data_IF_847670678280
#
_entry.id   IF_847670678280
#
_cell.length_a   1.000
_cell.length_b   1.000
_cell.length_c   1.000
_cell.angle_alpha   90.00
_cell.angle_beta   90.00
_cell.angle_gamma   90.00
#
_symmetry.space_group_name_H-M   'P 1'
#
loop_
_entity.id
_entity.type
_entity.pdbx_description
1 polymer ?
#
# COMPACT_ATOMS: atom_id res chain seq x y z
N UNK A 1 -18.82 -6.45 -25.30
CA UNK A 1 -18.38 -5.77 -24.26
C UNK A 1 -16.32 -6.10 -24.68
N UNK A 2 -15.48 -5.43 -24.60
CA UNK A 2 -14.13 -5.67 -24.59
C UNK A 2 -13.92 -6.45 -23.06
N UNK A 3 -13.54 -7.32 -22.93
CA UNK A 3 -13.08 -8.12 -21.69
C UNK A 3 -11.74 -7.45 -21.28
N UNK A 4 -11.86 -6.50 -20.13
CA UNK A 4 -10.60 -6.12 -19.70
C UNK A 4 -10.42 -6.66 -18.85
N UNK A 5 -8.79 -7.03 -18.95
CA UNK A 5 -7.45 -7.70 -18.20
C UNK A 5 -8.34 -7.14 -16.77
N UNK A 6 -8.22 -7.97 -15.77
CA UNK A 6 -7.89 -7.48 -14.31
C UNK A 6 -6.46 -7.47 -13.93
N UNK A 7 -6.19 -5.94 -13.73
CA UNK A 7 -5.02 -6.22 -12.68
C UNK A 7 -4.80 -6.03 -11.00
N UNK A 8 -4.38 -6.64 -10.42
CA UNK A 8 -4.80 -6.44 -8.70
C UNK A 8 -3.26 -6.18 -8.66
N UNK A 9 -3.17 -5.00 -7.68
CA UNK A 9 -1.76 -4.47 -7.10
C UNK A 9 -1.79 -4.63 -5.70
N UNK A 10 -1.28 -5.94 -4.97
CA UNK A 10 -1.32 -5.47 -3.82
C UNK A 10 -0.40 -4.90 -3.15
N UNK A 11 -0.34 -3.49 -1.99
CA UNK A 11 0.63 -2.99 -1.95
C UNK A 11 0.28 -2.39 -0.18
N UNK A 12 1.51 -1.82 0.39
CA UNK A 12 1.35 -1.18 1.72
C UNK A 12 2.23 0.10 1.76
N UNK A 13 1.20 0.66 2.50
CA UNK A 13 1.73 2.56 2.50
C UNK A 13 3.41 2.16 3.25
N UNK A 14 3.62 1.56 3.70
CA UNK A 14 5.12 1.32 4.35
C UNK A 14 5.86 1.13 3.27
N UNK A 15 5.79 0.88 1.89
CA UNK A 15 6.58 -0.10 0.90
C UNK A 15 6.33 1.84 0.46
N UNK A 16 7.68 2.50 0.26
CA UNK A 16 8.31 2.94 -0.76
C UNK A 16 7.90 2.64 -2.44
N UNK A 17 8.47 1.15 -2.94
CA UNK A 17 8.74 0.65 -4.30
C UNK A 17 6.91 0.72 -4.48
N UNK A 18 6.08 0.15 -3.55
CA UNK A 18 4.86 0.10 -3.78
C UNK A 18 4.42 1.19 -4.24
N UNK A 19 4.19 2.69 -3.84
CA UNK A 19 3.95 4.13 -3.98
C UNK A 19 4.20 4.09 -5.62
N UNK A 20 5.60 3.85 -5.95
CA UNK A 20 5.57 4.40 -6.72
C UNK A 20 5.16 2.95 -8.06
N UNK A 21 4.88 1.84 -8.07
CA UNK A 21 4.06 1.11 -8.49
C UNK A 21 2.52 1.30 -8.62
N UNK A 22 2.31 1.88 -7.65
CA UNK A 22 0.34 2.75 -7.24
C UNK A 22 0.20 3.86 -8.63
N UNK A 23 1.33 4.86 -8.15
CA UNK A 23 0.96 5.93 -9.23
C UNK A 23 1.01 5.59 -10.70
N UNK A 24 2.16 4.87 -10.91
CA UNK A 24 2.37 4.52 -12.26
C UNK A 24 1.10 3.67 -12.57
N UNK A 25 0.54 2.50 -12.35
CA UNK A 25 -0.96 1.99 -12.37
C UNK A 25 -1.98 3.24 -12.51
N UNK A 26 -2.05 3.77 -11.62
CA UNK A 26 -3.15 5.42 -11.40
C UNK A 26 -2.67 6.07 -12.32
N UNK A 27 -1.65 6.40 -13.58
CA UNK A 27 -1.72 6.80 -14.46
C UNK A 27 -1.95 6.28 -15.67
N UNK A 28 -1.85 5.30 -15.76
CA UNK A 28 -2.34 4.29 -17.10
C UNK A 28 -3.89 3.34 -16.86
N UNK A 29 -4.33 3.71 -15.87
CA UNK A 29 -5.49 3.25 -15.36
C UNK A 29 -6.90 3.59 -16.48
N UNK A 30 -6.66 5.00 -17.32
CA UNK A 30 -7.45 5.33 -17.96
C UNK A 30 -7.07 5.03 -19.74
N UNK A 31 -5.79 4.42 -20.07
CA UNK A 31 -5.09 4.81 -21.01
C UNK A 31 -5.19 3.07 -21.60
N UNK A 32 -4.47 1.84 -20.64
CA UNK A 32 -4.65 0.37 -20.92
C UNK A 32 -6.12 0.11 -20.99
N UNK A 33 -6.40 -1.48 -21.61
CA UNK A 33 -7.45 -1.72 -21.59
C UNK A 33 -7.52 -2.69 -20.04
N UNK A 34 -7.23 -1.92 -18.96
CA UNK A 34 -7.84 -2.82 -17.56
C UNK A 34 -8.43 -2.69 -16.85
N UNK A 35 -8.51 -3.15 -15.51
CA UNK A 35 -9.52 -3.31 -14.30
C UNK A 35 -8.28 -3.44 -13.41
N UNK A 36 -7.92 -1.87 -13.16
CA UNK A 36 -7.07 -2.11 -11.90
C UNK A 36 -7.64 -2.13 -10.37
N UNK A 37 -6.88 -3.31 -9.54
CA UNK A 37 -8.17 -3.34 -8.31
C UNK A 37 -6.77 -3.27 -7.15
N UNK A 38 -7.17 -2.47 -6.48
CA UNK A 38 -6.10 -1.85 -5.49
C UNK A 38 -6.07 -2.89 -4.32
N UNK A 39 -5.65 -3.29 -3.87
CA UNK A 39 -5.88 -4.65 -2.71
C UNK A 39 -4.81 -4.09 -1.87
N UNK A 40 -5.20 -3.65 -0.39
CA UNK A 40 -4.44 -3.40 1.21
C UNK A 40 -4.05 -4.59 1.03
N UNK A 41 -2.52 -5.02 1.69
CA UNK A 41 -1.86 -6.00 2.07
C UNK A 41 -1.09 -5.58 3.02
N UNK A 42 -0.72 -6.42 3.95
CA UNK A 42 -0.09 -6.18 5.16
C UNK A 42 1.10 -6.61 5.10
N UNK A 43 2.23 -5.65 4.45
CA UNK A 43 3.87 -6.52 4.10
C UNK A 43 4.45 -7.41 5.64
N UNK A 44 4.41 -6.66 6.58
CA UNK A 44 4.95 -7.33 7.57
C UNK A 44 4.56 -9.01 7.90
N UNK A 45 3.53 -9.66 7.36
CA UNK A 45 2.64 -10.48 7.43
C UNK A 45 3.55 -11.47 6.39
N UNK A 46 3.32 -10.47 5.17
CA UNK A 46 4.38 -11.46 4.15
C UNK A 46 5.78 -11.70 4.42
N UNK A 47 6.68 -10.70 5.05
CA UNK A 47 7.78 -11.40 6.16
C UNK A 47 8.10 -12.16 6.58
N UNK A 48 6.84 -11.75 7.94
CA UNK A 48 7.22 -13.25 8.37
C UNK A 48 6.22 -14.38 8.25
N UNK A 49 5.57 -14.88 6.85
CA UNK A 49 5.30 -15.72 6.34
C UNK A 49 6.59 -16.36 5.54
N UNK A 50 6.73 -15.49 4.70
CA UNK A 50 7.89 -15.92 3.97
C UNK A 50 9.43 -16.19 4.66
N UNK A 51 9.39 -16.11 5.93
CA UNK A 51 11.21 -15.70 6.47
C UNK A 51 11.88 -14.69 5.86
N UNK A 52 11.63 -13.90 5.08
CA UNK A 52 12.13 -12.73 4.38
C UNK A 52 12.17 -11.79 5.30
N UNK A 53 13.87 -10.96 5.04
CA UNK A 53 14.07 -9.69 5.81
C UNK A 53 14.16 -8.21 4.89
N UNK A 54 13.39 -7.55 5.95
CA UNK A 54 13.60 -6.35 4.73
C UNK A 54 14.72 -5.59 4.18
N UNK A 55 14.72 -5.28 3.02
CA UNK A 55 16.41 -4.96 2.31
C UNK A 55 17.00 -3.82 3.36
N UNK A 56 16.50 -2.87 3.61
CA UNK A 56 16.92 -1.89 4.38
C UNK A 56 18.13 -2.56 5.94
N UNK A 57 17.75 -3.37 5.96
CA UNK A 57 18.85 -4.68 6.94
C UNK A 57 19.40 -5.07 6.86
N UNK A 58 19.92 -5.24 5.27
CA UNK A 58 20.58 -5.44 4.87
C UNK A 58 21.62 -5.01 3.75
N UNK A 59 23.23 -4.19 4.71
CA UNK A 59 24.07 -3.10 4.90
C UNK A 59 23.67 -2.45 2.78
N UNK A 60 24.79 -3.42 2.12
CA UNK A 60 24.83 -3.40 0.63
C UNK A 60 23.30 -2.75 0.07
N UNK A 61 22.21 -3.10 0.78
CA UNK A 61 20.77 -3.43 0.15
C UNK A 61 20.05 -2.07 0.09
N UNK A 62 20.41 -1.80 1.85
CA UNK A 62 19.98 -0.35 2.41
C UNK A 62 20.75 1.03 1.66
N UNK A 63 22.27 0.50 1.74
CA UNK A 63 22.88 1.55 0.90
C UNK A 63 22.73 2.24 -0.13
N UNK A 64 22.58 0.84 -1.26
CA UNK A 64 21.53 1.15 -2.41
C UNK A 64 20.24 1.66 -2.78
N UNK A 65 19.51 1.08 -1.49
CA UNK A 65 17.57 1.52 -1.95
C UNK A 65 17.80 3.12 -1.69
N UNK A 66 18.58 3.23 -1.02
CA UNK A 66 18.40 5.36 -1.09
C UNK A 66 18.82 6.31 -1.91
N UNK A 67 20.32 5.28 -2.81
CA UNK A 67 20.51 5.80 -4.30
C UNK A 67 19.31 5.51 -5.26
N UNK A 68 18.78 4.11 -5.24
CA UNK A 68 17.95 4.21 -5.75
C UNK A 68 16.54 4.81 -6.03
N UNK A 69 15.71 4.62 -4.29
CA UNK A 69 14.61 5.74 -4.79
C UNK A 69 14.93 7.20 -5.20
N UNK A 70 15.80 7.81 -5.17
CA UNK A 70 15.79 8.82 -5.30
C UNK A 70 16.20 9.05 -7.10
N UNK A 71 16.48 8.44 -7.63
CA UNK A 71 16.39 7.95 -9.11
C UNK A 71 15.52 7.57 -9.95
N UNK A 72 14.19 6.83 -9.14
CA UNK A 72 13.36 6.62 -9.28
C UNK A 72 12.18 7.65 -8.59
N UNK A 73 12.52 8.45 -8.57
CA UNK A 73 11.77 9.90 -7.40
C UNK A 73 11.49 10.53 -8.59
N UNK A 74 12.86 10.68 -9.06
CA UNK A 74 13.00 11.94 -10.14
C UNK A 74 12.35 11.10 -11.65
N UNK A 75 12.80 10.00 -11.60
CA UNK A 75 12.12 9.44 -13.11
C UNK A 75 10.50 9.19 -13.46
N UNK A 76 10.19 9.18 -12.23
CA UNK A 76 8.33 8.91 -12.13
C UNK A 76 8.10 9.95 -11.62
N UNK A 77 8.59 11.39 -10.97
CA UNK A 77 8.21 12.18 -10.98
C UNK A 77 7.14 12.19 -9.42
N UNK A 78 7.58 11.24 -8.66
CA UNK A 78 6.72 11.08 -7.40
C UNK A 78 7.57 11.57 -6.20
N UNK A 79 7.12 12.55 -4.80
CA UNK A 79 7.66 12.81 -4.26
C UNK A 79 8.34 11.97 -3.51
N UNK A 80 9.16 11.17 -3.41
CA UNK A 80 9.33 10.05 -2.49
C UNK A 80 11.15 11.28 -1.32
N UNK A 81 10.61 10.76 -0.66
CA UNK A 81 11.88 11.25 0.50
C UNK A 81 11.45 10.12 1.89
N UNK A 82 12.80 9.69 1.82
CA UNK A 82 13.13 8.97 2.90
C UNK A 82 12.98 9.52 4.29
N UNK A 83 12.35 9.09 5.08
CA UNK A 83 12.08 9.12 6.70
C UNK A 83 13.10 9.83 7.38
N UNK A 84 13.34 10.72 8.32
CA UNK A 84 14.36 10.68 8.88
C UNK A 84 15.03 9.80 9.80
N UNK A 85 13.86 8.92 10.36
CA UNK A 85 14.34 7.97 11.51
C UNK A 85 13.60 6.23 10.44
N UNK A 86 14.19 6.34 8.88
CA UNK A 86 13.49 5.34 8.43
C UNK A 86 13.61 3.96 9.37
N UNK A 87 14.28 3.50 10.15
CA UNK A 87 14.24 2.49 11.18
C UNK A 87 12.89 2.30 12.42
N UNK A 88 12.88 3.61 12.79
CA UNK A 88 11.41 3.70 13.71
C UNK A 88 10.62 3.92 13.38
N UNK A 89 10.39 4.28 11.99
CA UNK A 89 8.76 4.42 11.35
C UNK A 89 8.49 2.82 10.76
N UNK A 90 9.19 2.72 10.04
CA UNK A 90 9.15 1.71 8.87
C UNK A 90 9.61 0.19 9.43
N UNK A 91 10.61 -0.08 10.67
CA UNK A 91 10.57 -1.25 11.18
C UNK A 91 10.14 -1.21 12.02
N UNK A 92 9.73 -0.37 13.07
CA UNK A 92 9.43 -0.25 14.68
C UNK A 92 7.80 -0.09 14.89
N UNK A 93 7.19 1.01 14.23
CA UNK A 93 5.98 1.25 14.17
C UNK A 93 5.50 0.61 13.29
N UNK A 94 5.73 0.30 11.95
CA UNK A 94 4.92 -0.66 10.95
C UNK A 94 3.82 0.33 10.70
N UNK A 95 2.99 -0.37 9.95
CA UNK A 95 1.93 0.26 9.14
C UNK A 95 0.23 -1.07 9.23
N UNK A 96 0.33 -1.55 11.05
CA UNK A 96 -0.99 -1.95 10.79
C UNK A 96 -2.22 -1.00 11.18
N UNK A 97 -1.97 -0.30 11.38
CA UNK A 97 -3.19 0.72 11.87
C UNK A 97 -3.55 1.33 10.55
N UNK A 98 -2.71 1.57 10.05
CA UNK A 98 -3.28 2.79 8.71
C UNK A 98 -3.25 1.79 7.35
N UNK A 99 -3.02 0.35 7.46
CA UNK A 99 -2.98 -0.71 6.42
C UNK A 99 -4.99 -1.34 6.53
N UNK A 100 -5.09 -1.39 8.04
CA UNK A 100 -6.23 -1.52 8.66
C UNK A 100 -7.36 -0.69 7.93
N UNK A 101 -7.26 0.59 8.21
CA UNK A 101 -7.97 1.93 7.60
C UNK A 101 -7.96 1.64 6.43
N UNK A 102 -7.25 1.84 5.50
CA UNK A 102 -7.42 1.37 4.15
C UNK A 102 -8.05 -0.05 3.77
N UNK A 103 -8.05 -0.68 4.39
CA UNK A 103 -8.80 -1.85 4.32
C UNK A 103 -10.57 -1.39 4.67
N UNK A 104 -10.77 -0.73 5.65
CA UNK A 104 -12.00 -0.40 5.69
C UNK A 104 -12.66 0.21 4.59
N UNK A 105 -11.57 1.49 4.34
CA UNK A 105 -12.08 2.04 3.51
C UNK A 105 -12.60 1.36 1.94
N UNK A 106 -11.46 0.45 1.69
CA UNK A 106 -12.04 -0.79 0.50
C UNK A 106 -13.34 -1.50 0.74
N UNK A 107 -13.47 -1.35 2.08
CA UNK A 107 -14.80 -2.63 2.24
C UNK A 107 -15.90 -1.59 2.12
N UNK A 108 -16.01 -0.67 2.64
CA UNK A 108 -17.37 0.05 2.46
C UNK A 108 -17.24 1.86 1.48
N UNK A 109 -16.01 2.58 1.54
CA UNK A 109 -16.06 3.39 0.46
C UNK A 109 -15.33 3.47 -0.53
N UNK A 110 -14.83 1.94 -1.74
CA UNK A 110 -13.79 1.99 -2.24
C UNK A 110 -12.74 2.94 -3.11
N UNK A 111 -14.30 4.53 -3.67
CA UNK A 111 -13.80 5.02 -4.67
C UNK A 111 -12.44 6.18 -3.39
N UNK A 112 -12.34 6.00 -2.54
CA UNK A 112 -11.47 6.87 -1.70
C UNK A 112 -10.19 5.87 -1.29
N UNK A 113 -10.13 4.81 -1.64
CA UNK A 113 -8.71 3.75 -1.21
C UNK A 113 -7.90 4.43 -2.28
N UNK A 114 -7.97 4.75 -3.21
CA UNK A 114 -7.23 5.64 -4.29
C UNK A 114 -6.50 6.73 -3.78
N UNK A 115 -7.09 7.89 -3.27
CA UNK A 115 -6.51 9.12 -2.32
C UNK A 115 -6.23 9.03 -1.19
N UNK A 116 -7.24 8.13 -0.16
CA UNK A 116 -6.68 8.06 1.21
C UNK A 116 -5.05 7.14 0.79
N UNK A 117 -4.49 5.96 -0.20
CA UNK A 117 -3.11 5.55 0.28
C UNK A 117 -2.31 6.62 -0.67
N UNK A 118 -3.02 7.57 -1.36
CA UNK A 118 -1.91 8.22 -1.75
C UNK A 118 -1.33 9.57 -0.38
N UNK A 119 -2.47 10.01 0.11
CA UNK A 119 -2.03 10.74 1.89
C UNK A 119 -1.60 10.03 2.71
N UNK A 120 -1.46 9.08 2.64
CA UNK A 120 -0.68 7.96 3.72
C UNK A 120 0.65 8.24 3.23
N UNK A 121 1.14 7.50 1.79
CA UNK A 121 2.06 7.80 1.70
C UNK A 121 3.21 9.01 1.53
N UNK A 122 2.03 9.90 1.59
CA UNK A 122 2.17 11.19 1.22
C UNK A 122 3.38 12.04 2.60
N UNK A 123 2.01 11.26 3.48
CA UNK A 123 2.56 11.37 5.67
C UNK A 123 4.25 11.12 5.24
N UNK A 124 4.41 9.67 5.52
CA UNK A 124 5.01 8.79 6.16
C UNK A 124 6.69 8.95 4.70
N UNK A 125 6.29 9.06 3.20
CA UNK A 125 7.55 9.15 2.11
C UNK A 125 7.52 10.81 1.83
N UNK A 126 6.97 11.31 2.02
CA UNK A 126 7.42 12.82 1.61
C UNK A 126 7.74 14.17 2.64
N UNK A 127 6.33 13.99 3.96
CA UNK A 127 6.09 15.42 4.78
C UNK A 127 6.87 14.77 6.42
N UNK A 128 7.55 13.30 6.54
CA UNK A 128 8.10 12.36 7.46
C UNK A 128 7.19 12.90 8.56
N UNK A 129 5.89 12.57 8.63
CA UNK A 129 4.99 12.07 9.08
C UNK A 129 4.83 11.61 9.78
N UNK A 130 4.12 10.72 10.75
CA UNK A 130 3.48 9.75 11.83
C UNK A 130 2.16 9.25 10.44
N UNK A 131 2.26 7.49 10.64
CA UNK A 131 0.76 7.43 10.06
C UNK A 131 0.21 6.12 10.86
N UNK A 132 0.66 6.23 12.39
CA UNK A 132 -0.04 4.92 12.99
C UNK A 132 -1.26 5.73 14.25
N UNK A 133 -0.65 6.24 14.43
CA UNK A 133 -1.68 7.12 15.73
C UNK A 133 -3.02 7.76 14.87
N UNK A 134 -4.24 7.50 15.68
CA UNK A 134 -5.69 7.69 15.10
C UNK A 134 -5.56 9.02 14.38
N UNK A 135 -5.26 10.48 14.77
CA UNK A 135 -5.23 11.72 14.82
C UNK A 135 -4.62 11.73 12.89
N UNK A 136 -3.28 11.09 12.96
CA UNK A 136 -2.49 10.81 11.81
C UNK A 136 -3.39 10.57 10.55
N UNK A 137 -3.93 9.25 11.07
CA UNK A 137 -4.95 8.88 9.91
C UNK A 137 -5.90 9.80 9.64
N UNK A 138 -6.67 10.10 10.34
CA UNK A 138 -7.50 11.44 10.14
C UNK A 138 -7.23 12.26 9.68
N UNK A 139 -6.15 12.88 9.96
CA UNK A 139 -5.84 14.13 8.64
C UNK A 139 -5.72 13.67 7.46
N UNK A 140 -4.62 12.27 7.10
CA UNK A 140 -4.49 11.91 5.93
C UNK A 140 -6.33 11.84 5.08
N UNK A 141 -7.06 10.92 5.91
CA UNK A 141 -8.68 10.90 5.19
C UNK A 141 -8.86 12.25 5.14
N UNK A 142 -9.31 13.04 5.95
CA UNK A 142 -9.44 14.44 5.74
C UNK A 142 -8.99 15.00 4.37
N UNK A 143 -7.41 15.18 3.99
CA UNK A 143 -7.01 15.52 3.05
C UNK A 143 -7.63 14.64 1.73
N UNK A 144 -7.56 13.58 1.55
CA UNK A 144 -8.26 12.54 0.88
C UNK A 144 -9.62 12.82 0.02
N UNK A 145 -10.32 13.95 0.97
CA UNK A 145 -11.48 14.13 0.81
C UNK A 145 -12.78 13.36 1.74
N UNK A 146 -12.85 12.62 2.45
CA UNK A 146 -13.36 11.83 3.53
C UNK A 146 -14.22 13.09 4.65
N UNK A 147 -15.31 13.34 4.61
CA UNK A 147 -16.17 13.75 6.37
C UNK A 147 -15.50 13.09 7.37
N UNK A 148 -15.23 13.85 8.10
CA UNK A 148 -14.99 13.79 9.72
C UNK A 148 -16.09 12.75 9.97
N UNK A 149 -16.97 12.73 9.50
CA UNK A 149 -17.87 11.34 10.34
C UNK A 149 -17.37 10.08 9.33
N UNK A 150 -17.30 10.30 8.40
CA UNK A 150 -16.99 9.02 7.39
C UNK A 150 -15.46 8.36 8.12
N UNK A 151 -14.92 9.45 8.35
CA UNK A 151 -13.06 9.01 8.70
C UNK A 151 -13.24 8.67 10.07
N UNK A 152 -13.76 8.90 11.18
CA UNK A 152 -14.38 8.42 12.54
C UNK A 152 -14.51 7.21 12.15
N UNK A 153 -15.81 6.90 11.65
CA UNK A 153 -16.78 5.85 11.72
C UNK A 153 -15.27 4.78 10.81
N UNK A 154 -14.68 4.88 10.02
CA UNK A 154 -13.63 4.20 9.61
C UNK A 154 -12.88 3.47 10.65
N UNK A 155 -12.21 4.71 11.22
CA UNK A 155 -11.26 4.66 12.06
C UNK A 155 -11.72 3.62 13.08
N UNK A 156 -12.97 3.65 13.87
CA UNK A 156 -13.42 2.45 14.53
C UNK A 156 -13.53 1.43 14.04
N UNK A 157 -13.77 1.13 12.94
CA UNK A 157 -13.78 -0.20 12.21
C UNK A 157 -13.07 -0.92 11.78
N UNK A 158 -11.41 -0.33 12.06
CA UNK A 158 -9.91 -0.79 11.98
C UNK A 158 -10.01 -1.95 13.38
N UNK A 159 -10.91 -1.61 13.99
CA UNK A 159 -10.70 -2.46 15.65
C UNK A 159 -11.50 -4.00 15.39
N UNK A 160 -12.61 -4.03 14.48
CA UNK A 160 -13.77 -5.33 13.97
C UNK A 160 -12.92 -6.25 14.12
N UNK A 161 -13.47 -7.25 14.03
CA UNK A 161 -12.98 -8.94 13.22
C UNK A 161 -13.03 -8.53 11.61
N UNK A 162 -14.04 -8.02 11.14
CA UNK A 162 -14.63 -8.36 9.57
C UNK A 162 -13.41 -7.66 8.82
N UNK A 163 -12.89 -6.26 9.39
CA UNK A 163 -11.57 -5.42 8.72
C UNK A 163 -10.35 -6.23 9.39
N UNK A 164 -10.23 -6.69 10.16
CA UNK A 164 -8.48 -7.47 10.30
C UNK A 164 -8.73 -8.52 10.05
N UNK A 165 -9.64 -9.38 9.26
CA UNK A 165 -9.67 -10.66 8.59
C UNK A 165 -9.56 -10.20 7.09
N UNK A 166 -10.25 -9.69 6.30
CA UNK A 166 -9.94 -9.04 5.43
C UNK A 166 -8.70 -8.65 5.14
N UNK A 167 -8.06 -8.14 5.97
CA UNK A 167 -6.66 -7.23 5.70
C UNK A 167 -6.12 -8.49 5.52
N UNK A 168 -5.99 -9.34 6.39
CA UNK A 168 -5.21 -10.97 6.71
C UNK A 168 -5.61 -11.68 5.27
N UNK A 169 -7.09 -11.71 4.90
CA UNK A 169 -7.11 -12.80 4.06
C UNK A 169 -6.70 -12.08 2.70
N UNK A 170 -7.18 -10.79 2.21
CA UNK A 170 -5.81 -10.21 1.23
C UNK A 170 -4.08 -9.83 1.27
N UNK A 171 -3.83 -10.92 2.42
CA UNK A 171 -2.56 -10.25 2.53
C UNK A 171 -1.65 -12.27 2.27
N UNK A 172 -2.83 -13.12 2.65
CA UNK A 172 -2.65 -14.77 2.63
C UNK A 172 -3.02 -14.58 1.01
N UNK A 173 -3.72 -14.40 0.48
CA UNK A 173 -4.05 -14.19 -1.46
C UNK A 173 -2.46 -13.83 -1.96
N UNK A 174 -2.35 -12.54 -1.52
CA UNK A 174 -0.93 -11.68 -2.14
C UNK A 174 0.30 -13.13 -1.99
N UNK A 175 0.32 -13.98 -0.94
CA UNK A 175 1.67 -15.32 -0.29
C UNK A 175 0.71 -16.07 -1.38
N UNK A 176 -0.22 -17.07 -1.80
CA UNK A 176 -0.44 -18.07 -2.24
C UNK A 176 -0.52 -17.74 -3.75
N UNK A 177 -0.84 -16.14 -4.67
CA UNK A 177 -0.01 -15.79 -5.71
C UNK A 177 1.30 -15.57 -5.67
N UNK A 178 2.45 -15.92 -4.91
CA UNK A 178 3.81 -15.80 -4.65
C UNK A 178 4.66 -14.62 -4.43
N UNK A 179 4.02 -13.64 -3.71
CA UNK A 179 4.52 -12.35 -3.43
C UNK A 179 5.23 -12.75 -2.10
N UNK A 180 6.84 -12.41 -2.52
CA UNK A 180 7.80 -12.23 -1.40
C UNK A 180 8.78 -11.66 -0.65
N UNK A 181 8.37 -10.20 -1.41
CA UNK A 181 10.22 -9.38 -1.59
C UNK A 181 9.30 -7.91 -1.28
N UNK A 182 8.58 -7.85 -1.74
CA UNK A 182 7.50 -6.14 -1.88
C UNK A 182 6.60 -6.50 -2.63
N UNK A 183 5.17 -5.75 -2.36
CA UNK A 183 4.40 -5.81 -3.04
C UNK A 183 4.13 -4.60 -4.60
N UNK A 184 5.46 -5.04 -5.38
CA UNK A 184 4.96 -4.73 -6.56
C UNK A 184 4.51 -5.63 -7.79
N UNK A 185 4.14 -7.01 -7.30
CA UNK A 185 3.82 -7.51 -8.34
C UNK A 185 2.03 -7.39 -8.25
N UNK A 186 2.11 -6.79 -9.72
CA UNK A 186 0.93 -6.99 -10.48
C UNK A 186 0.71 -8.36 -11.03
N UNK A 187 -0.87 -8.93 -10.18
CA UNK A 187 -0.94 -10.34 -10.77
C UNK A 187 -2.19 -9.84 -11.35
N UNK A 188 -1.87 -10.90 -12.95
CA UNK A 188 -3.17 -10.89 -13.87
C UNK A 188 -3.53 -12.00 -13.30
N UNK A 189 -4.92 -12.09 -13.30
CA UNK A 189 -5.61 -13.12 -13.43
C UNK A 189 -6.05 -13.48 -14.57
N UNK A 190 -5.53 -14.63 -15.43
CA UNK A 190 -5.82 -15.43 -16.27
C UNK A 190 -6.71 -16.50 -16.28
N UNK A 191 -7.92 -16.19 -15.67
CA UNK A 191 -8.65 -17.66 -15.91
C UNK A 191 -7.48 -19.09 -16.31
N UNK A 192 -7.52 -19.94 -15.64
CA UNK A 192 -6.33 -21.07 -16.16
C UNK A 192 -7.25 -21.76 -17.00
N UNK A 193 -8.02 -21.42 -18.29
CA UNK A 193 -8.78 -22.14 -19.47
C UNK A 193 -8.19 -21.68 -20.79
N UNK A 194 -7.11 -21.42 -20.96
CA UNK A 194 -6.42 -21.77 -21.63
C UNK A 194 -5.00 -22.01 -22.41
N UNK A 195 -4.29 -22.97 -22.37
CA UNK A 195 -3.70 -24.11 -22.92
C UNK A 195 -4.24 -25.76 -23.24
#
# INVERSE_FOLDING_TARGET
MSNRRVLELFYDVVSPYSWLGFEILCRYKNIWNVDIRLRPGFLGGIMQATGNKPPAMVPNKGAYMGKDLRRLSEFYDVPVRQPSDFFHVVVQKGSLSAMRFVTAVNMLHPEFVEPVSRELWLRIWSEDKDITEPESILEAAKKAGLSAEQASKLLQAISQPEVKNALKETTEEAINHGVRNGLDQCLQNQDSSFF
#
